data_IF_550243553029
#
_entry.id   IF_550243553029
#
_cell.length_a   1.000
_cell.length_b   1.000
_cell.length_c   1.000
_cell.angle_alpha   90.00
_cell.angle_beta   90.00
_cell.angle_gamma   90.00
#
_symmetry.space_group_name_H-M   'P 1'
#
loop_
_entity.id
_entity.type
_entity.pdbx_description
1 polymer ?
#
# COMPACT_ATOMS: atom_id res chain seq x y z
N UNK A 1 -38.01 31.98 -11.37
CA UNK A 1 -37.66 31.51 -10.13
C UNK A 1 -38.02 30.22 -10.70
N UNK A 2 -37.24 28.90 -10.90
CA UNK A 2 -36.71 28.33 -9.93
C UNK A 2 -35.24 27.96 -10.35
N UNK A 3 -33.76 28.12 -9.66
CA UNK A 3 -32.96 27.61 -10.59
C UNK A 3 -33.07 25.64 -9.67
N UNK A 4 -32.26 25.34 -10.52
CA UNK A 4 -31.51 23.80 -10.04
C UNK A 4 -30.68 23.84 -10.12
N UNK A 5 -29.64 23.99 -9.12
CA UNK A 5 -27.81 23.35 -8.61
C UNK A 5 -28.47 21.51 -8.51
N UNK A 6 -27.34 20.68 -8.94
CA UNK A 6 -26.76 19.90 -8.61
C UNK A 6 -25.90 19.06 -9.30
N UNK A 7 -24.62 19.73 -9.23
CA UNK A 7 -23.13 19.69 -8.88
C UNK A 7 -22.92 18.15 -8.40
N UNK A 8 -22.96 17.19 -8.81
CA UNK A 8 -22.44 15.40 -9.04
C UNK A 8 -21.05 15.22 -8.66
N UNK A 9 -20.60 15.32 -8.03
CA UNK A 9 -18.64 15.25 -7.81
C UNK A 9 -18.67 13.73 -8.31
N UNK A 10 -17.64 13.59 -9.39
CA UNK A 10 -16.79 12.90 -9.20
C UNK A 10 -16.74 10.98 -8.94
N UNK A 11 -17.10 10.55 -9.63
CA UNK A 11 -15.82 9.07 -8.87
C UNK A 11 -15.82 8.43 -10.32
N UNK A 12 -15.13 8.28 -11.70
CA UNK A 12 -14.68 7.17 -12.40
C UNK A 12 -13.29 7.39 -12.77
N UNK A 13 -12.88 7.04 -11.69
CA UNK A 13 -11.40 6.46 -11.55
C UNK A 13 -10.64 5.32 -10.64
N UNK A 14 -11.34 4.58 -9.68
CA UNK A 14 -11.06 3.65 -8.95
C UNK A 14 -10.65 2.75 -9.59
N UNK A 15 -11.06 2.24 -10.87
CA UNK A 15 -10.91 1.37 -11.78
C UNK A 15 -9.45 0.89 -12.35
N UNK A 16 -8.64 2.39 -12.76
CA UNK A 16 -7.23 2.29 -13.36
C UNK A 16 -6.36 2.32 -12.34
N UNK A 17 -6.62 2.77 -11.39
CA UNK A 17 -5.29 3.09 -9.96
C UNK A 17 -5.50 1.07 -9.36
N UNK A 18 -6.49 0.57 -9.44
CA UNK A 18 -5.94 -1.32 -9.12
C UNK A 18 -4.85 -1.32 -9.50
N UNK A 19 -5.02 -1.59 -10.75
CA UNK A 19 -4.63 -2.28 -11.94
C UNK A 19 -2.96 -1.80 -11.91
N UNK A 20 -2.89 -0.70 -11.57
CA UNK A 20 -1.37 -0.14 -11.67
C UNK A 20 -0.39 -0.51 -10.77
N UNK A 21 -1.35 0.08 -9.70
CA UNK A 21 -0.60 -0.79 -7.91
C UNK A 21 -0.23 -1.65 -8.50
N UNK A 22 -0.71 -2.99 -9.23
CA UNK A 22 -0.54 -4.16 -8.75
C UNK A 22 0.82 -4.61 -9.74
N UNK A 23 1.30 -4.01 -10.47
CA UNK A 23 2.46 -4.10 -11.49
C UNK A 23 3.31 -3.84 -10.70
N UNK A 24 3.43 -2.39 -9.74
CA UNK A 24 4.67 -2.31 -9.33
C UNK A 24 4.82 -2.96 -7.93
N UNK A 25 3.97 -3.58 -7.56
CA UNK A 25 3.92 -4.72 -6.44
C UNK A 25 5.16 -5.88 -7.61
N UNK A 26 4.88 -6.35 -8.38
CA UNK A 26 4.80 -7.67 -9.16
C UNK A 26 6.79 -7.20 -9.04
N UNK A 27 7.22 -6.22 -9.44
CA UNK A 27 8.36 -5.53 -9.65
C UNK A 27 9.66 -5.60 -8.36
N UNK A 28 8.77 -5.71 -6.82
CA UNK A 28 9.82 -5.59 -6.29
C UNK A 28 10.21 -7.11 -5.88
N UNK A 29 10.23 -8.02 -6.13
CA UNK A 29 10.58 -9.37 -5.89
C UNK A 29 10.37 -10.15 -4.86
N UNK A 30 9.32 -9.35 -4.29
CA UNK A 30 9.00 -9.71 -2.41
C UNK A 30 7.86 -10.01 -2.42
N UNK A 31 6.67 -11.17 -1.62
CA UNK A 31 5.95 -11.47 -1.43
C UNK A 31 5.03 -10.22 -0.88
N UNK A 32 4.18 -10.60 -1.58
CA UNK A 32 2.79 -9.42 -1.31
C UNK A 32 1.75 -10.02 -0.25
N UNK A 33 1.05 -9.74 0.98
CA UNK A 33 -0.06 -10.59 1.52
C UNK A 33 -1.06 -9.83 0.97
N UNK A 34 -1.86 -11.05 0.75
CA UNK A 34 -3.69 -10.63 0.50
C UNK A 34 -4.19 -9.16 1.11
N UNK A 35 -3.58 -9.32 2.52
CA UNK A 35 -4.09 -8.74 3.55
C UNK A 35 -4.18 -6.72 2.83
N UNK A 36 -2.81 -6.55 1.75
CA UNK A 36 -2.41 -5.31 1.17
C UNK A 36 -3.65 -5.09 0.16
N UNK A 37 -3.88 -6.42 -0.23
CA UNK A 37 -5.16 -5.40 -1.54
C UNK A 37 -6.89 -5.26 -0.77
N UNK A 38 -7.17 -5.53 0.47
CA UNK A 38 -8.18 -5.53 1.28
C UNK A 38 -8.10 -3.66 1.90
N UNK A 39 -6.57 -3.38 2.27
CA UNK A 39 -6.36 -1.87 2.29
C UNK A 39 -6.87 -0.42 1.61
N UNK A 40 -7.51 0.63 1.78
CA UNK A 40 -7.84 1.35 1.55
C UNK A 40 -6.52 2.04 0.06
N UNK A 41 -6.69 2.51 -0.53
CA UNK A 41 -6.13 3.16 -1.20
C UNK A 41 -4.76 3.96 -1.31
N UNK A 42 -4.82 4.72 0.05
CA UNK A 42 -4.09 5.49 0.34
C UNK A 42 -2.82 4.73 0.86
N UNK A 43 -3.53 3.67 1.43
CA UNK A 43 -2.29 2.46 2.63
C UNK A 43 -1.67 1.87 1.80
N UNK A 44 -2.79 1.60 0.64
CA UNK A 44 -1.58 0.43 -0.17
C UNK A 44 -0.33 1.08 -1.14
N UNK A 45 -0.62 2.93 -1.45
CA UNK A 45 0.32 3.76 -1.96
C UNK A 45 1.31 3.75 -0.83
N UNK A 46 1.70 4.30 0.38
CA UNK A 46 1.98 4.31 1.27
C UNK A 46 2.93 2.83 1.62
N UNK A 47 2.52 1.54 1.56
CA UNK A 47 2.92 0.61 1.48
C UNK A 47 3.91 0.55 0.53
N UNK A 48 3.12 0.45 -1.08
CA UNK A 48 4.20 0.54 -1.92
C UNK A 48 5.28 1.55 -1.87
N UNK A 49 5.14 2.16 -1.15
CA UNK A 49 6.16 3.41 -1.55
C UNK A 49 7.51 3.21 -0.20
N UNK A 50 7.10 2.54 1.14
CA UNK A 50 8.07 1.51 2.18
C UNK A 50 8.66 0.19 1.13
N UNK A 51 7.72 -0.25 0.61
CA UNK A 51 8.20 -1.50 -0.02
C UNK A 51 9.64 -0.82 -1.25
N UNK A 52 9.30 -0.45 -1.92
CA UNK A 52 9.98 0.64 -2.84
C UNK A 52 11.42 0.83 -2.13
N UNK A 53 11.34 1.46 -0.89
CA UNK A 53 12.36 2.25 -0.10
C UNK A 53 13.12 0.98 0.48
N UNK A 54 12.80 -0.15 0.72
CA UNK A 54 13.28 -1.12 1.74
C UNK A 54 14.48 -1.60 0.68
N UNK A 55 15.47 -1.32 1.31
CA UNK A 55 17.02 -2.32 0.91
C UNK A 55 17.02 -3.36 1.04
N UNK A 56 18.18 -3.93 0.57
CA UNK A 56 18.18 -5.75 0.30
C UNK A 56 18.53 -6.05 1.79
N UNK A 57 18.32 -5.61 2.87
CA UNK A 57 18.62 -6.27 4.20
C UNK A 57 17.21 -6.31 4.88
N UNK A 58 16.45 -5.01 4.69
CA UNK A 58 14.93 -4.64 5.37
C UNK A 58 14.23 -5.93 4.39
N UNK A 59 14.10 -5.89 2.77
CA UNK A 59 14.11 -6.98 2.24
C UNK A 59 13.64 -8.79 2.57
N UNK A 60 14.73 -8.81 3.08
CA UNK A 60 15.36 -10.13 4.20
C UNK A 60 14.67 -10.59 5.46
N UNK A 61 14.62 -9.32 5.92
CA UNK A 61 14.05 -9.43 7.29
C UNK A 61 12.46 -9.36 6.99
N UNK A 62 11.83 -9.00 5.58
CA UNK A 62 10.39 -8.88 5.45
C UNK A 62 9.63 -10.17 4.97
N UNK A 63 11.15 -10.51 4.06
CA UNK A 63 10.65 -12.06 3.55
C UNK A 63 10.30 -12.79 4.88
N UNK A 64 11.55 -12.89 5.91
CA UNK A 64 11.40 -13.68 6.61
C UNK A 64 9.96 -14.00 8.25
N UNK A 65 9.66 -12.36 8.28
CA UNK A 65 8.44 -12.20 8.80
C UNK A 65 7.35 -12.58 7.94
N UNK A 66 7.45 -12.32 6.66
CA UNK A 66 6.15 -12.89 5.91
C UNK A 66 6.12 -14.10 6.15
N UNK A 67 7.07 -15.17 5.64
CA UNK A 67 7.62 -16.26 6.01
C UNK A 67 6.52 -17.33 7.20
N UNK A 68 7.02 -16.21 8.19
CA UNK A 68 6.60 -16.31 9.40
C UNK A 68 5.29 -16.03 9.54
N UNK A 69 4.47 -15.22 9.17
CA UNK A 69 3.40 -14.96 9.46
C UNK A 69 2.39 -15.04 8.25
N UNK A 70 2.57 -15.16 6.75
CA UNK A 70 1.70 -15.68 5.90
C UNK A 70 0.78 -14.66 5.21
N UNK A 71 -0.32 -15.06 5.38
CA UNK A 71 -1.37 -14.34 4.78
C UNK A 71 -2.19 -13.12 6.26
N UNK A 72 -1.44 -13.32 7.54
CA UNK A 72 -2.08 -12.74 8.75
C UNK A 72 -0.34 -11.87 8.60
N UNK A 73 0.25 -11.59 7.94
CA UNK A 73 0.97 -10.59 8.00
C UNK A 73 0.87 -9.08 7.55
N UNK A 74 0.54 -8.50 8.45
CA UNK A 74 0.12 -6.59 8.94
C UNK A 74 1.51 -5.88 8.35
N UNK A 75 1.37 -5.15 7.63
CA UNK A 75 2.69 -4.32 7.45
C UNK A 75 2.39 -2.62 7.97
N UNK A 76 0.96 -2.51 7.87
CA UNK A 76 0.42 -1.50 7.88
C UNK A 76 0.84 -1.44 9.74
N UNK A 77 0.47 -2.71 10.35
CA UNK A 77 1.19 -2.49 11.98
C UNK A 77 2.44 -3.08 11.87
N UNK A 78 3.23 -3.19 11.17
CA UNK A 78 4.86 -3.85 11.61
C UNK A 78 5.55 -2.32 12.18
N UNK A 79 6.60 -2.69 12.71
CA UNK A 79 7.42 -1.80 13.45
C UNK A 79 7.77 -0.99 12.31
N UNK A 80 8.94 -1.58 11.19
CA UNK A 80 9.51 -0.98 10.44
C UNK A 80 8.31 -0.09 9.73
N UNK A 81 7.22 -0.18 9.21
CA UNK A 81 6.32 0.39 8.62
C UNK A 81 6.26 2.11 9.34
N UNK A 82 6.03 1.43 11.06
CA UNK A 82 5.88 2.58 11.63
C UNK A 82 6.77 3.64 12.13
N UNK A 83 8.05 3.14 11.85
CA UNK A 83 9.60 3.65 11.49
C UNK A 83 9.48 4.79 10.76
N UNK A 84 9.49 3.87 9.46
CA UNK A 84 9.52 4.54 8.24
C UNK A 84 8.35 5.64 7.78
N UNK A 85 7.16 5.41 8.57
CA UNK A 85 5.82 6.66 8.71
C UNK A 85 6.53 7.96 9.62
N UNK A 86 7.39 7.65 10.36
CA UNK A 86 7.73 8.62 11.00
C UNK A 86 9.17 9.52 10.41
N UNK A 87 9.85 8.95 9.64
CA UNK A 87 10.65 9.61 8.91
C UNK A 87 10.50 9.96 8.09
N UNK A 88 9.31 10.50 7.86
CA UNK A 88 8.13 11.29 6.45
C UNK A 88 8.05 12.08 6.73
N UNK A 89 7.71 12.26 8.45
CA UNK A 89 7.17 13.99 9.32
C UNK A 89 8.54 14.36 9.39
N UNK A 90 9.69 14.01 9.07
CA UNK A 90 10.75 14.36 9.69
C UNK A 90 10.99 15.42 8.59
#
# INVERSE_FOLDING_TARGET
MYMNNTNNDNNDNNDKTLNMLSSEFDKLMIPIPDLIRKYPEDQQKEILEYLEQLDEHHKKTYKIAFDHLGSSFNIYKSNGFKEWKQTKIK
#
